data_IF_386771444351
#
_entry.id   IF_386771444351
#
_cell.length_a   1.000
_cell.length_b   1.000
_cell.length_c   1.000
_cell.angle_alpha   90.00
_cell.angle_beta   90.00
_cell.angle_gamma   90.00
#
_symmetry.space_group_name_H-M   'P 1'
#
loop_
_entity.id
_entity.type
_entity.pdbx_description
1 polymer ?
#
# COMPACT_ATOMS: atom_id res chain seq x y z
N UNK A 1 -46.41 14.16 27.16
CA UNK A 1 -45.28 15.22 28.23
C UNK A 1 -44.06 13.77 28.31
N UNK A 2 -43.11 14.12 27.60
CA UNK A 2 -42.64 15.56 27.40
C UNK A 2 -41.18 14.22 26.12
N UNK A 3 -41.11 15.38 25.45
CA UNK A 3 -39.15 14.56 24.85
C UNK A 3 -38.08 15.51 25.25
N UNK A 4 -36.88 15.06 25.62
CA UNK A 4 -36.15 15.96 25.21
C UNK A 4 -35.04 14.64 24.33
N UNK A 5 -34.98 15.06 23.08
CA UNK A 5 -34.05 15.67 22.12
C UNK A 5 -32.32 15.52 22.90
N UNK A 6 -31.53 14.89 21.71
CA UNK A 6 -30.22 15.53 21.18
C UNK A 6 -29.92 14.35 20.09
N UNK A 7 -29.47 14.95 19.34
CA UNK A 7 -28.46 15.11 18.08
C UNK A 7 -28.12 13.87 17.38
N UNK A 8 -28.75 14.07 15.84
CA UNK A 8 -28.31 12.98 15.17
C UNK A 8 -27.87 14.68 14.01
N UNK A 9 -26.51 14.26 13.96
CA UNK A 9 -25.57 14.71 12.74
C UNK A 9 -24.11 14.68 12.88
N UNK A 10 -23.56 14.47 12.15
CA UNK A 10 -23.29 13.42 11.33
C UNK A 10 -21.59 12.87 11.90
N UNK A 11 -20.79 11.84 11.34
CA UNK A 11 -19.25 11.14 11.72
C UNK A 11 -19.11 10.43 10.77
N UNK A 12 -18.66 10.78 9.38
CA UNK A 12 -17.49 10.03 8.98
C UNK A 12 -17.15 8.48 8.80
N UNK A 13 -17.39 8.26 7.51
CA UNK A 13 -16.85 7.31 6.50
C UNK A 13 -15.62 6.71 7.43
N UNK A 14 -15.36 5.22 8.37
CA UNK A 14 -14.43 4.71 8.58
C UNK A 14 -13.77 3.95 7.14
N UNK A 15 -12.96 4.34 6.18
CA UNK A 15 -12.96 3.71 5.39
C UNK A 15 -11.17 3.22 5.72
N UNK A 16 -11.05 2.82 7.16
CA UNK A 16 -9.88 3.14 7.72
C UNK A 16 -8.87 1.26 7.98
N UNK A 17 -10.04 0.50 7.37
CA UNK A 17 -9.61 -0.95 7.84
C UNK A 17 -9.36 -1.63 6.97
N UNK A 18 -9.19 -1.44 5.50
CA UNK A 18 -8.45 -2.37 4.50
C UNK A 18 -7.12 -1.91 3.95
N UNK A 19 -6.71 -0.87 4.74
CA UNK A 19 -5.23 -0.36 4.20
C UNK A 19 -4.81 -0.72 5.67
N UNK A 20 -4.93 -0.77 6.75
CA UNK A 20 -4.35 -1.51 8.01
C UNK A 20 -4.36 -2.73 7.96
N UNK A 21 -4.92 -3.71 7.44
CA UNK A 21 -4.94 -4.87 7.50
C UNK A 21 -4.33 -5.25 6.66
N UNK A 22 -3.83 -4.69 5.27
CA UNK A 22 -2.93 -4.74 4.62
C UNK A 22 -1.07 -4.35 4.82
N UNK A 23 -1.31 -3.82 5.12
CA UNK A 23 -0.04 -3.60 5.77
C UNK A 23 0.54 -4.37 7.44
N UNK A 24 -1.13 -5.05 8.24
CA UNK A 24 -0.54 -5.87 9.00
C UNK A 24 -0.37 -7.03 8.85
N UNK A 25 -0.39 -7.54 7.30
CA UNK A 25 -0.35 -8.77 6.87
C UNK A 25 1.06 -9.10 6.36
N UNK A 26 1.79 -7.80 5.94
CA UNK A 26 2.91 -7.72 5.34
C UNK A 26 4.41 -8.02 6.66
N UNK A 27 3.84 -7.50 8.06
CA UNK A 27 4.68 -7.30 9.13
C UNK A 27 4.51 -9.08 9.72
N UNK A 28 3.48 -9.59 9.40
CA UNK A 28 3.55 -10.60 10.31
C UNK A 28 4.20 -12.02 9.87
N UNK A 29 4.72 -11.77 8.48
CA UNK A 29 5.33 -13.15 8.07
C UNK A 29 6.44 -13.05 8.00
N UNK A 30 7.84 -13.89 8.77
CA UNK A 30 8.99 -14.08 8.89
C UNK A 30 9.58 -13.96 7.19
N UNK A 31 9.78 -12.49 6.49
CA UNK A 31 10.02 -12.77 5.03
C UNK A 31 11.10 -13.16 5.08
N UNK A 32 11.62 -14.44 4.15
CA UNK A 32 12.63 -15.04 3.76
C UNK A 32 14.34 -13.85 4.44
N UNK A 33 14.95 -13.94 5.05
CA UNK A 33 16.04 -12.89 5.41
C UNK A 33 16.47 -12.03 4.20
N UNK A 34 16.86 -12.80 2.95
CA UNK A 34 17.11 -12.14 1.86
C UNK A 34 16.37 -11.52 1.45
N UNK A 35 15.15 -11.33 1.21
CA UNK A 35 14.26 -10.33 0.60
C UNK A 35 14.30 -8.99 1.15
N UNK A 36 14.51 -8.79 2.65
CA UNK A 36 14.84 -7.96 3.11
C UNK A 36 15.79 -7.14 3.03
N UNK A 37 16.95 -7.86 2.51
CA UNK A 37 18.28 -7.58 2.62
C UNK A 37 18.12 -7.09 0.98
N UNK A 38 17.61 -7.95 0.41
CA UNK A 38 17.44 -7.29 -1.50
C UNK A 38 17.32 -5.70 -1.62
N UNK A 39 15.74 -5.41 -0.40
CA UNK A 39 15.77 -4.28 -0.20
C UNK A 39 16.61 -3.19 0.37
N UNK A 40 16.71 -3.26 1.24
CA UNK A 40 17.94 -2.69 2.26
C UNK A 40 19.27 -2.45 1.41
N UNK A 41 19.27 -3.27 0.65
CA UNK A 41 21.00 -3.31 -0.01
C UNK A 41 20.98 -2.50 -1.58
N UNK A 42 19.55 -2.74 -2.09
CA UNK A 42 18.92 -1.95 -3.37
C UNK A 42 19.70 -3.21 -4.65
N UNK A 43 20.44 -4.30 -4.46
CA UNK A 43 21.17 -4.54 -5.50
C UNK A 43 20.06 -5.36 -6.29
N UNK A 44 20.26 -5.21 -7.73
CA UNK A 44 19.91 -5.51 -8.60
C UNK A 44 17.77 -5.09 -8.99
N UNK A 45 18.12 -3.63 -8.25
CA UNK A 45 16.95 -3.21 -8.34
C UNK A 45 16.68 -2.33 -10.02
N UNK A 46 15.40 -2.65 -10.14
CA UNK A 46 14.89 -2.35 -11.50
C UNK A 46 13.84 -1.44 -11.90
N UNK A 47 12.96 -1.01 -10.30
CA UNK A 47 12.25 0.06 -10.98
C UNK A 47 12.83 0.67 -9.39
N UNK A 48 11.86 1.66 -9.65
CA UNK A 48 11.72 3.57 -8.91
C UNK A 48 10.58 3.70 -8.62
N UNK A 49 9.97 3.74 -7.75
CA UNK A 49 8.83 4.81 -6.96
C UNK A 49 8.87 5.83 -6.34
N UNK A 50 8.40 7.03 -6.38
CA UNK A 50 8.33 8.02 -6.39
C UNK A 50 6.95 8.57 -6.05
N UNK A 51 6.84 9.10 -4.54
CA UNK A 51 5.98 9.30 -3.72
C UNK A 51 6.25 10.56 -3.01
N UNK A 52 5.67 11.11 -2.90
CA UNK A 52 5.94 12.83 -2.00
C UNK A 52 7.39 13.37 -2.11
N UNK A 53 7.95 13.07 -3.04
CA UNK A 53 9.31 13.45 -2.88
C UNK A 53 9.91 12.85 -2.41
N UNK A 54 9.47 11.37 -1.72
CA UNK A 54 10.77 9.94 -1.35
C UNK A 54 10.70 8.99 -2.88
N UNK A 55 11.86 8.81 -3.03
CA UNK A 55 11.84 7.60 -3.77
C UNK A 55 12.16 6.40 -3.60
N UNK A 56 11.74 4.68 -3.50
CA UNK A 56 11.89 3.94 -3.30
C UNK A 56 11.97 2.93 -4.74
N UNK A 57 13.91 2.65 -3.82
CA UNK A 57 13.90 1.60 -4.93
C UNK A 57 13.60 0.30 -5.09
N UNK A 58 13.14 -0.39 -5.91
CA UNK A 58 12.47 -2.00 -5.44
C UNK A 58 12.92 -2.82 -6.61
N UNK A 59 12.02 -3.84 -6.45
CA UNK A 59 12.55 -4.91 -7.55
C UNK A 59 10.94 -5.11 -8.74
N UNK A 60 10.80 -5.37 -9.29
CA UNK A 60 9.21 -5.08 -10.12
C UNK A 60 8.96 -6.90 -9.64
N UNK A 61 9.28 -7.64 -9.92
CA UNK A 61 9.18 -9.14 -9.77
C UNK A 61 8.87 -9.57 -8.49
N UNK A 62 8.78 -8.56 -7.54
CA UNK A 62 8.56 -8.96 -5.79
C UNK A 62 7.09 -7.39 -5.85
N UNK A 63 7.75 -6.26 -6.34
CA UNK A 63 6.44 -5.94 -6.24
C UNK A 63 5.41 -5.54 -6.88
N UNK A 64 5.35 -6.30 -8.41
CA UNK A 64 4.24 -6.57 -9.08
C UNK A 64 3.72 -8.15 -8.55
N UNK A 65 3.86 -9.11 -8.14
CA UNK A 65 3.69 -10.03 -7.64
C UNK A 65 2.69 -9.53 -6.22
N UNK A 66 3.11 -8.73 -5.34
CA UNK A 66 2.29 -8.11 -4.21
C UNK A 66 1.27 -7.45 -4.71
N UNK A 67 1.43 -6.81 -5.49
CA UNK A 67 0.03 -5.48 -6.10
C UNK A 67 -0.34 -5.34 -7.26
N UNK A 68 -0.97 -6.08 -7.51
CA UNK A 68 -2.35 -5.91 -8.58
C UNK A 68 -2.53 -4.63 -9.44
N UNK A 69 -2.41 -3.37 -8.79
CA UNK A 69 -2.82 -2.79 -9.43
C UNK A 69 -1.44 -1.97 -9.86
N UNK A 70 -0.01 -2.26 -9.42
CA UNK A 70 1.34 -2.04 -9.36
C UNK A 70 1.89 -2.62 -10.64
N UNK A 71 1.41 -4.16 -11.19
CA UNK A 71 1.95 -4.98 -11.99
C UNK A 71 0.90 -4.11 -13.47
N UNK A 72 -0.40 -4.24 -13.49
CA UNK A 72 -1.27 -3.60 -14.37
C UNK A 72 -0.58 -2.01 -15.19
N UNK A 73 -0.12 -1.31 -14.06
CA UNK A 73 0.27 -0.02 -14.17
C UNK A 73 1.95 -0.37 -15.19
N UNK A 74 2.77 -1.28 -14.88
CA UNK A 74 3.59 -1.58 -15.18
C UNK A 74 3.53 -2.30 -16.65
N UNK A 75 3.06 -3.26 -16.81
CA UNK A 75 2.22 -3.90 -18.01
C UNK A 75 1.38 -3.21 -19.13
N UNK A 76 0.76 -2.52 -18.53
CA UNK A 76 -0.10 -1.99 -19.67
C UNK A 76 0.17 -0.11 -19.37
N UNK A 77 1.00 0.35 -19.21
CA UNK A 77 1.66 1.44 -18.74
C UNK A 77 0.26 2.07 -17.91
N UNK A 78 0.50 3.41 -17.37
CA UNK A 78 -0.69 4.03 -16.85
C UNK A 78 -1.76 4.81 -17.66
N UNK A 79 -3.34 4.46 -17.65
CA UNK A 79 -4.16 5.14 -18.22
C UNK A 79 -4.26 6.68 -17.50
N UNK A 80 -3.96 7.45 -18.98
CA UNK A 80 -4.20 9.23 -18.47
C UNK A 80 -5.49 9.33 -18.96
N UNK A 81 -6.37 9.58 -17.84
CA UNK A 81 -7.91 10.17 -17.50
C UNK A 81 -7.81 11.04 -18.25
#
# INVERSE_FOLDING_TARGET
MDLPKTTNQPLADNQSSSESLFMNNITKQAHPLFISQLYTTGKYTDLVVKCQGKEFKVHRAIVCSQSKPLAAALDNGFKVM
#
